data_IF_229169505249
#
_entry.id   IF_229169505249
#
_cell.length_a   1.000
_cell.length_b   1.000
_cell.length_c   1.000
_cell.angle_alpha   90.00
_cell.angle_beta   90.00
_cell.angle_gamma   90.00
#
_symmetry.space_group_name_H-M   'P 1'
#
loop_
_entity.id
_entity.type
_entity.pdbx_description
1 polymer ?
#
# COMPACT_ATOMS: atom_id res chain seq x y z
N UNK A 1 8.62 51.91 -37.56
CA UNK A 1 8.59 52.32 -36.13
C UNK A 1 7.38 51.95 -35.58
N UNK A 2 7.49 51.07 -34.65
CA UNK A 2 8.38 49.64 -33.90
C UNK A 2 7.53 48.53 -33.24
N UNK A 3 8.05 47.28 -32.92
CA UNK A 3 7.30 45.97 -32.86
C UNK A 3 7.79 46.11 -31.48
N UNK A 4 6.75 46.02 -30.36
CA UNK A 4 6.54 44.92 -29.42
C UNK A 4 5.80 44.29 -28.82
N UNK A 5 5.47 43.01 -29.17
CA UNK A 5 5.06 42.62 -28.65
C UNK A 5 5.86 41.58 -27.01
N UNK A 6 5.24 41.89 -26.36
CA UNK A 6 5.86 41.40 -24.72
C UNK A 6 5.31 40.31 -24.69
N UNK A 7 6.45 39.11 -24.26
CA UNK A 7 6.21 37.93 -23.98
C UNK A 7 6.23 37.64 -22.53
N UNK A 8 5.33 37.72 -21.64
CA UNK A 8 5.32 36.94 -20.29
C UNK A 8 6.01 35.91 -20.06
N UNK A 9 6.88 35.42 -19.16
CA UNK A 9 7.54 34.29 -19.06
C UNK A 9 6.90 33.60 -18.13
N UNK A 10 6.23 32.82 -17.92
CA UNK A 10 4.93 32.17 -16.80
C UNK A 10 5.97 31.01 -15.97
N UNK A 11 6.58 31.59 -15.25
CA UNK A 11 7.55 30.91 -14.13
C UNK A 11 6.55 29.86 -13.09
N UNK A 12 6.19 28.74 -13.68
CA UNK A 12 5.50 27.65 -12.84
C UNK A 12 6.59 27.27 -11.60
N UNK A 13 6.42 27.79 -10.80
CA UNK A 13 6.79 27.67 -9.32
C UNK A 13 6.27 26.44 -9.04
N UNK A 14 6.64 25.01 -9.14
CA UNK A 14 6.91 23.62 -8.41
C UNK A 14 7.23 23.57 -7.03
N UNK A 15 6.24 23.96 -6.16
CA UNK A 15 6.26 24.08 -4.82
C UNK A 15 6.31 22.48 -4.59
N UNK A 16 7.97 22.32 -4.31
CA UNK A 16 8.23 20.79 -3.63
C UNK A 16 7.30 20.79 -2.11
N UNK A 17 6.07 19.84 -2.14
CA UNK A 17 5.96 19.43 -0.96
C UNK A 17 7.18 18.85 -0.14
N UNK A 18 6.55 19.39 1.25
CA UNK A 18 7.51 19.08 2.50
C UNK A 18 7.24 17.95 2.38
N UNK A 19 8.49 16.91 3.02
CA UNK A 19 8.68 15.19 2.58
C UNK A 19 7.89 15.19 4.52
N UNK A 20 7.36 14.70 4.50
CA UNK A 20 6.46 14.35 6.12
C UNK A 20 7.58 13.50 6.60
N UNK A 21 8.46 13.11 7.51
CA UNK A 21 9.39 12.42 8.15
C UNK A 21 8.73 12.12 9.42
N UNK A 22 6.77 11.89 9.35
CA UNK A 22 6.69 11.58 10.61
C UNK A 22 6.38 9.84 10.41
N UNK A 23 6.90 9.53 12.29
CA UNK A 23 7.16 8.11 11.68
C UNK A 23 5.44 6.78 11.52
N UNK A 24 5.56 6.33 10.82
CA UNK A 24 4.49 5.80 10.31
C UNK A 24 3.96 4.49 10.76
N UNK A 25 2.41 4.51 11.44
CA UNK A 25 2.27 2.98 12.63
C UNK A 25 2.97 1.88 12.07
N UNK A 26 3.77 1.58 12.63
CA UNK A 26 4.15 0.17 12.86
C UNK A 26 3.96 -0.59 13.91
N UNK A 27 3.14 -1.49 14.16
CA UNK A 27 1.96 -2.66 15.30
C UNK A 27 2.81 -4.00 15.00
N UNK A 28 3.32 -4.55 14.11
CA UNK A 28 4.01 -5.63 13.52
C UNK A 28 4.83 -6.01 13.86
N UNK A 29 4.98 -7.17 14.23
CA UNK A 29 6.78 -7.71 14.90
C UNK A 29 6.78 -8.56 12.68
N UNK A 30 7.98 -9.22 13.02
CA UNK A 30 8.31 -9.73 11.65
C UNK A 30 7.05 -10.26 10.98
N UNK A 31 7.42 -10.59 9.97
CA UNK A 31 6.47 -11.88 9.38
C UNK A 31 7.24 -13.09 8.26
N UNK A 32 6.85 -14.28 8.40
CA UNK A 32 6.69 -15.09 7.35
C UNK A 32 6.44 -14.50 6.48
N UNK A 33 7.13 -15.01 5.20
CA UNK A 33 7.15 -15.08 3.72
C UNK A 33 6.71 -16.21 3.21
N UNK A 34 5.77 -16.36 1.84
CA UNK A 34 5.46 -17.10 1.17
C UNK A 34 5.73 -16.57 -0.41
N UNK A 35 6.20 -16.59 -1.04
CA UNK A 35 5.46 -15.73 -2.84
C UNK A 35 4.04 -17.17 -3.00
N UNK A 36 3.14 -16.27 -3.50
CA UNK A 36 1.69 -16.64 -3.75
C UNK A 36 1.75 -16.86 -4.89
N UNK A 37 1.19 -17.47 -6.20
CA UNK A 37 0.83 -16.86 -7.56
C UNK A 37 -0.47 -17.44 -7.81
N UNK A 38 -1.06 -17.76 -7.16
CA UNK A 38 -2.77 -18.97 -7.27
C UNK A 38 -3.56 -17.41 -7.55
N UNK A 39 -3.43 -16.28 -7.57
CA UNK A 39 -4.45 -15.16 -8.00
C UNK A 39 -3.02 -13.93 -7.97
N UNK A 40 -2.58 -13.52 -8.69
CA UNK A 40 -1.05 -12.53 -8.95
C UNK A 40 -1.69 -10.92 -9.16
N UNK A 41 -1.30 -10.20 -8.77
CA UNK A 41 -1.46 -8.68 -9.19
C UNK A 41 -0.96 -8.09 -9.49
N UNK A 42 -1.16 -7.22 -10.68
CA UNK A 42 0.19 -6.31 -11.66
C UNK A 42 1.01 -5.60 -10.40
N UNK A 43 2.38 -5.80 -11.28
CA UNK A 43 3.29 -5.31 -9.93
C UNK A 43 3.27 -4.07 -10.25
N UNK A 44 2.98 -3.23 -11.26
CA UNK A 44 2.97 -2.26 -11.39
C UNK A 44 1.75 -1.27 -10.46
N UNK A 45 0.67 -2.08 -10.05
CA UNK A 45 -0.44 -1.63 -9.15
C UNK A 45 -0.07 -1.33 -8.21
N UNK A 46 0.52 -3.10 -7.83
CA UNK A 46 1.25 -2.49 -5.94
C UNK A 46 2.09 -1.70 -5.78
N UNK A 47 3.02 -1.09 -7.15
CA UNK A 47 4.46 -0.15 -7.31
C UNK A 47 3.66 1.25 -6.98
N UNK A 48 2.39 1.71 -7.80
CA UNK A 48 1.64 2.84 -7.38
C UNK A 48 0.87 3.06 -5.52
N UNK A 49 0.78 2.06 -4.56
CA UNK A 49 0.46 1.74 -3.46
C UNK A 49 1.76 2.40 -2.66
N UNK A 50 3.10 1.34 -3.00
CA UNK A 50 3.92 1.96 -2.24
C UNK A 50 4.32 3.04 -2.40
N UNK A 51 4.74 3.92 -3.94
CA UNK A 51 4.58 5.26 -3.99
C UNK A 51 4.09 6.28 -2.82
N UNK A 52 2.57 5.94 -3.30
CA UNK A 52 1.96 6.88 -1.99
C UNK A 52 2.24 6.45 -0.83
N UNK A 53 2.36 5.40 -0.09
CA UNK A 53 2.63 4.83 1.10
C UNK A 53 4.46 6.03 1.72
N UNK A 54 5.28 5.14 0.61
CA UNK A 54 6.34 6.00 1.27
C UNK A 54 6.53 7.49 1.18
N UNK A 55 5.48 8.46 0.17
CA UNK A 55 5.82 9.98 0.66
C UNK A 55 5.10 10.71 1.88
N UNK A 56 4.57 9.61 2.59
CA UNK A 56 3.96 10.09 3.96
C UNK A 56 2.05 10.53 3.66
N UNK A 57 1.73 10.32 2.04
CA UNK A 57 0.28 10.80 2.02
C UNK A 57 -0.46 11.00 2.86
N UNK A 58 -0.08 9.68 3.71
CA UNK A 58 -1.44 9.10 5.62
C UNK A 58 -0.38 9.33 6.22
N UNK A 59 -1.09 9.95 7.48
CA UNK A 59 -0.69 10.66 8.67
C UNK A 59 -0.30 8.85 9.51
N UNK A 60 0.31 8.32 10.81
CA UNK A 60 0.17 7.43 11.36
C UNK A 60 -1.33 6.84 11.41
N UNK A 61 -1.55 6.10 10.49
CA UNK A 61 -2.96 5.20 10.34
C UNK A 61 -3.14 3.55 10.46
N UNK A 62 -3.95 2.99 10.82
CA UNK A 62 -3.80 1.85 10.74
C UNK A 62 -5.56 0.82 10.58
N UNK A 63 -5.20 -0.07 10.26
CA UNK A 63 -6.56 -0.85 9.96
C UNK A 63 -6.63 -1.87 11.26
N UNK A 64 -7.95 -2.16 11.85
CA UNK A 64 -8.36 -2.66 12.66
C UNK A 64 -9.14 -3.87 11.69
N UNK A 65 -8.59 -5.29 12.15
CA UNK A 65 -9.14 -6.78 11.73
C UNK A 65 -9.76 -7.26 12.21
N UNK A 66 -10.89 -8.02 11.76
CA UNK A 66 -11.50 -9.26 12.32
C UNK A 66 -10.77 -10.40 12.02
N UNK A 67 -11.60 -11.13 11.90
CA UNK A 67 -11.65 -12.77 11.43
C UNK A 67 -11.72 -13.09 10.29
N UNK A 68 -12.22 -12.37 9.06
CA UNK A 68 -12.80 -12.37 7.83
C UNK A 68 -11.18 -11.45 7.36
N UNK A 69 -11.00 -12.01 5.75
CA UNK A 69 -9.89 -11.09 5.65
C UNK A 69 -10.87 -10.13 4.78
N UNK A 70 -10.35 -8.84 5.12
CA UNK A 70 -10.34 -7.46 4.87
C UNK A 70 -9.49 -6.55 3.69
N UNK A 71 -9.96 -6.46 3.17
CA UNK A 71 -9.56 -5.52 1.76
C UNK A 71 -8.91 -4.49 2.67
N UNK A 72 -7.66 -4.36 2.92
CA UNK A 72 -7.18 -3.21 3.75
C UNK A 72 -6.75 -1.97 3.13
N UNK A 73 -6.23 -2.66 1.95
CA UNK A 73 -5.60 -1.94 0.84
C UNK A 73 -5.78 -1.93 -0.27
N UNK A 74 -6.58 -1.70 -1.86
CA UNK A 74 -6.49 -1.88 -3.05
C UNK A 74 -6.04 -0.74 -3.77
N UNK A 75 -5.71 -1.09 -4.90
CA UNK A 75 -5.52 -0.03 -5.88
C UNK A 75 -5.40 -0.91 -7.39
N UNK A 76 -6.69 -1.10 -8.69
CA UNK A 76 -6.67 -1.32 -9.54
C UNK A 76 -6.85 -3.40 -9.14
N UNK A 77 -5.51 -4.05 -9.91
CA UNK A 77 -5.62 -5.53 -9.87
C UNK A 77 -4.81 -5.70 -8.25
N UNK A 78 -4.04 -4.41 -7.80
CA UNK A 78 -3.39 -4.71 -6.18
C UNK A 78 -4.11 -5.19 -5.04
N UNK A 79 -4.38 -6.05 -3.99
CA UNK A 79 -5.42 -6.17 -3.26
C UNK A 79 -4.57 -6.49 -2.18
N UNK A 80 -3.97 -5.43 -1.18
CA UNK A 80 -3.70 -6.46 0.23
C UNK A 80 -4.88 -6.42 1.41
N UNK A 81 -4.64 -7.71 1.80
CA UNK A 81 -5.44 -8.38 2.77
C UNK A 81 -5.18 -8.85 3.82
N UNK A 82 -5.78 -8.53 5.24
CA UNK A 82 -5.04 -9.05 6.18
C UNK A 82 -6.48 -9.57 7.28
N UNK A 83 -6.53 -10.68 8.29
CA UNK A 83 -7.41 -11.11 8.93
C UNK A 83 -6.58 -11.35 10.28
N UNK A 84 -7.03 -11.40 11.73
CA UNK A 84 -7.33 -12.25 12.54
C UNK A 84 -7.37 -13.47 12.75
N UNK A 85 -6.20 -14.28 12.92
CA UNK A 85 -6.27 -16.13 13.36
C UNK A 85 -7.75 -16.41 14.35
N UNK A 86 -7.83 -15.46 15.60
CA UNK A 86 -8.43 -16.30 16.50
C UNK A 86 -9.73 -15.34 17.13
N UNK A 87 -9.85 -14.09 16.64
CA UNK A 87 -11.29 -13.11 16.59
C UNK A 87 -10.79 -12.15 17.03
N UNK A 88 -9.73 -12.08 18.06
CA UNK A 88 -9.31 -11.03 18.45
C UNK A 88 -9.07 -9.92 17.22
N UNK A 89 -9.50 -8.79 17.90
CA UNK A 89 -8.97 -7.10 17.33
C UNK A 89 -7.45 -7.04 16.87
N UNK A 90 -6.91 -7.23 15.83
CA UNK A 90 -5.74 -6.78 15.54
C UNK A 90 -5.75 -5.15 14.76
N UNK A 91 -4.64 -4.77 15.15
CA UNK A 91 -4.05 -3.44 14.24
C UNK A 91 -3.22 -3.63 13.62
N UNK A 92 -3.06 -3.67 12.14
CA UNK A 92 -1.85 -3.42 11.17
C UNK A 92 -1.95 -1.99 11.06
N UNK A 93 -0.16 -1.59 10.92
CA UNK A 93 -0.41 -0.22 10.53
C UNK A 93 0.59 0.09 9.19
N UNK A 94 0.48 1.32 8.47
CA UNK A 94 0.60 1.81 7.09
C UNK A 94 2.23 1.57 7.25
N UNK A 95 2.91 1.43 8.04
CA UNK A 95 4.64 0.88 7.70
C UNK A 95 4.43 -0.48 7.48
N UNK A 96 3.82 -1.49 8.36
CA UNK A 96 3.70 -2.60 8.37
C UNK A 96 3.28 -3.26 6.78
N UNK A 97 2.05 -2.60 6.02
CA UNK A 97 1.37 -2.61 4.86
C UNK A 97 2.67 -1.87 3.94
N UNK A 98 3.26 -1.04 3.60
CA UNK A 98 4.05 -0.83 2.92
C UNK A 98 5.41 -1.65 3.28
N UNK A 99 6.16 -2.30 4.38
CA UNK A 99 7.07 -3.26 4.54
C UNK A 99 6.92 -4.49 3.45
N UNK A 100 5.50 -4.84 3.91
CA UNK A 100 4.94 -6.25 3.04
C UNK A 100 4.66 -5.87 1.30
N UNK A 101 4.50 -5.04 1.36
CA UNK A 101 4.07 -4.43 -0.36
C UNK A 101 5.06 -4.53 -1.09
N UNK A 102 6.34 -4.15 -0.47
CA UNK A 102 7.74 -3.46 -1.32
C UNK A 102 8.54 -4.74 -1.00
N UNK A 103 8.73 -5.62 0.11
CA UNK A 103 8.98 -7.04 0.20
C UNK A 103 8.30 -8.03 -0.92
N UNK A 104 6.85 -7.80 -1.01
CA UNK A 104 6.67 -8.64 -2.22
C UNK A 104 6.68 -8.31 -3.53
N UNK A 105 6.87 -6.93 -3.57
CA UNK A 105 7.17 -6.16 -5.22
C UNK A 105 8.86 -7.07 -5.50
N UNK A 106 9.77 -7.11 -4.58
CA UNK A 106 11.47 -7.11 -4.25
C UNK A 106 11.35 -8.75 -5.05
N UNK A 107 10.34 -9.79 -3.87
CA UNK A 107 10.66 -10.83 -3.92
C UNK A 107 9.82 -12.31 -4.53
N UNK A 108 8.72 -11.48 -5.30
CA UNK A 108 7.84 -12.37 -5.46
C UNK A 108 7.11 -11.85 -7.14
N UNK A 109 8.03 -10.79 -7.98
CA UNK A 109 7.91 -10.57 -9.28
C UNK A 109 8.62 -11.09 -10.48
N UNK A 110 7.54 -11.60 -10.78
CA UNK A 110 7.67 -12.96 -12.19
C UNK A 110 6.75 -12.48 -13.21
N UNK A 111 7.64 -11.84 -14.39
CA UNK A 111 7.08 -10.96 -15.57
C UNK A 111 5.73 -10.31 -15.27
N UNK A 112 6.29 -9.68 -14.33
CA UNK A 112 5.41 -8.33 -14.57
C UNK A 112 4.02 -8.24 -12.98
N UNK A 113 4.13 -9.64 -12.71
CA UNK A 113 3.00 -10.27 -11.94
C UNK A 113 3.58 -10.42 -10.40
N UNK A 114 3.00 -10.05 -8.81
CA UNK A 114 3.42 -10.21 -7.66
C UNK A 114 2.29 -10.67 -6.88
N UNK A 115 2.93 -11.49 -6.22
CA UNK A 115 1.50 -12.38 -5.00
C UNK A 115 2.40 -12.46 -3.79
N UNK A 116 2.30 -12.91 -2.70
CA UNK A 116 2.36 -13.21 -1.53
C UNK A 116 1.46 -13.43 -0.34
N UNK A 117 2.12 -14.42 0.34
CA UNK A 117 0.60 -14.22 2.20
C UNK A 117 2.26 -14.88 2.76
N UNK A 118 1.67 -14.34 4.06
CA UNK A 118 2.52 -14.27 5.45
C UNK A 118 1.83 -14.07 6.54
N UNK A 119 2.11 -14.26 7.81
CA UNK A 119 1.43 -14.55 8.85
C UNK A 119 2.38 -14.00 10.12
N UNK A 120 2.60 -12.81 10.76
CA UNK A 120 3.19 -11.77 11.73
C UNK A 120 1.74 -11.55 12.63
N UNK A 121 2.85 -11.38 14.45
CA UNK A 121 2.18 -10.64 15.11
C UNK A 121 1.75 -9.49 15.33
N UNK A 122 0.67 -9.02 15.31
CA UNK A 122 0.24 -7.59 15.59
C UNK A 122 -0.31 -7.55 17.08
N UNK A 123 0.18 -6.25 17.81
CA UNK A 123 0.24 -5.67 19.32
C UNK A 123 -0.40 -7.20 20.17
N UNK A 124 0.76 -8.76 19.79
CA UNK A 124 0.03 -9.46 20.72
C UNK A 124 -0.92 -10.70 19.42
N UNK A 125 -1.47 -10.11 18.64
CA UNK A 125 -2.14 -11.04 17.89
C UNK A 125 -1.90 -11.30 16.72
N UNK A 126 -2.39 -12.97 17.06
CA UNK A 126 -2.07 -13.74 15.09
C UNK A 126 -2.77 -12.77 14.10
N UNK A 127 -1.73 -12.31 12.80
CA UNK A 127 -2.46 -12.24 11.44
C UNK A 127 -1.89 -12.40 10.48
N UNK A 128 -2.86 -12.82 9.58
CA UNK A 128 -2.72 -13.29 8.48
C UNK A 128 -2.71 -12.29 7.13
N UNK A 129 -1.68 -12.19 6.00
CA UNK A 129 -1.61 -11.10 5.33
C UNK A 129 -1.50 -12.24 3.80
N UNK A 130 -2.07 -11.40 2.71
CA UNK A 130 -1.96 -11.69 1.50
C UNK A 130 -1.72 -10.49 0.61
N UNK A 131 -1.12 -10.88 -0.62
CA UNK A 131 -1.01 -9.85 -1.77
C UNK A 131 -1.51 -10.67 -3.13
N UNK A 132 -3.10 -9.83 -3.62
CA UNK A 132 -3.70 -10.92 -4.46
C UNK A 132 -3.67 -10.00 -5.55
N UNK A 133 -4.82 -10.70 -6.47
CA UNK A 133 -6.08 -9.74 -7.76
C UNK A 133 -6.88 -8.91 -7.09
N UNK A 134 -6.69 -7.76 -6.81
CA UNK A 134 -7.92 -6.95 -6.13
C UNK A 134 -9.07 -7.29 -7.31
N UNK A 135 -10.40 -6.58 -7.36
CA UNK A 135 -11.36 -6.51 -7.97
C UNK A 135 -11.81 -5.07 -8.20
N UNK A 136 -10.85 -4.52 -8.02
CA UNK A 136 -10.93 -2.72 -8.50
C UNK A 136 -11.53 -1.95 -9.52
N UNK A 137 -12.56 -1.57 -9.54
CA UNK A 137 -13.29 -1.12 -10.69
C UNK A 137 -12.56 0.30 -11.84
N UNK A 138 -11.15 0.13 -11.70
CA UNK A 138 -10.60 0.53 -12.95
C UNK A 138 -10.21 2.00 -12.83
N UNK A 139 -10.54 2.87 -11.34
CA UNK A 139 -10.98 4.10 -10.68
C UNK A 139 -9.75 3.99 -9.93
N UNK A 140 -8.94 5.21 -10.64
CA UNK A 140 -7.49 5.37 -9.68
C UNK A 140 -7.77 6.03 -8.36
N UNK A 141 -8.13 5.51 -7.44
CA UNK A 141 -8.34 5.71 -5.88
C UNK A 141 -7.90 4.74 -5.42
N UNK A 142 -7.42 5.46 -3.94
CA UNK A 142 -7.26 4.11 -3.18
C UNK A 142 -7.77 3.77 -2.70
N UNK A 143 -8.40 2.42 -2.36
CA UNK A 143 -9.29 2.05 -1.62
C UNK A 143 -9.12 1.58 -0.51
N UNK A 144 -9.54 2.00 0.74
CA UNK A 144 -9.77 1.63 1.92
C UNK A 144 -10.42 0.62 2.52
N UNK A 145 -10.63 -0.30 2.82
CA UNK A 145 -11.45 -1.24 2.74
C UNK A 145 -12.09 -0.96 4.44
N UNK A 146 -13.77 -1.17 4.36
CA UNK A 146 -14.36 -0.91 5.85
C UNK A 146 -13.71 -2.76 6.97
N UNK A 147 -13.17 -1.94 7.81
CA UNK A 147 -12.55 -2.23 8.97
C UNK A 147 -14.01 -2.72 9.86
#
# INVERSE_FOLDING_TARGET
MLLLTTLAALLATTTASPVDLSKRLNSCGISSFAVDTSSPAAASDCQFIVNVLSQGAFPSFGWDLGNAWNEVLVYETCSFQARSIRGNRATIGNEDVYDLLRDTLRDSNRGGNVGARGAMQCNGVDVEWRVVKGGGDGGATIGFGKA
#
